data_IF_838824467072
#
_entry.id   IF_838824467072
#
_cell.length_a   1.000
_cell.length_b   1.000
_cell.length_c   1.000
_cell.angle_alpha   90.00
_cell.angle_beta   90.00
_cell.angle_gamma   90.00
#
_symmetry.space_group_name_H-M   'P 1'
#
loop_
_entity.id
_entity.type
_entity.pdbx_description
1 polymer ?
#
# COMPACT_ATOMS: atom_id res chain seq x y z
N UNK A 1 62.89 30.57 -6.43
CA UNK A 1 62.73 29.84 -6.34
C UNK A 1 61.90 28.92 -4.95
N UNK A 2 61.35 28.15 -4.93
CA UNK A 2 61.04 27.23 -3.57
C UNK A 2 60.98 27.35 -2.24
N UNK A 3 59.60 27.29 -1.62
CA UNK A 3 58.84 26.18 -1.53
C UNK A 3 57.85 26.66 -1.10
N UNK A 4 56.77 26.64 -1.86
CA UNK A 4 55.06 26.75 -1.14
C UNK A 4 55.13 24.91 -0.97
N UNK A 5 54.76 24.62 0.09
CA UNK A 5 54.89 23.10 0.33
C UNK A 5 54.56 23.41 2.26
N UNK A 6 54.01 23.01 3.11
CA UNK A 6 52.80 21.73 2.86
C UNK A 6 51.66 22.43 3.79
N UNK A 7 50.76 22.59 2.75
CA UNK A 7 49.26 22.41 2.46
C UNK A 7 49.73 21.18 1.80
N UNK A 8 48.05 20.71 2.30
CA UNK A 8 47.64 19.45 1.66
C UNK A 8 48.08 18.54 2.32
N UNK A 9 47.55 17.97 3.68
CA UNK A 9 47.45 16.99 4.83
C UNK A 9 46.24 16.14 4.66
N UNK A 10 46.06 15.54 3.79
CA UNK A 10 44.77 14.58 3.89
C UNK A 10 43.55 15.83 4.20
N UNK A 11 42.63 15.90 3.12
CA UNK A 11 41.48 16.03 2.94
C UNK A 11 40.92 14.75 1.59
N UNK A 12 41.32 13.34 2.33
CA UNK A 12 40.88 12.13 1.71
C UNK A 12 39.39 12.19 2.78
N UNK A 13 38.55 13.32 2.03
CA UNK A 13 36.79 12.69 1.68
C UNK A 13 37.33 11.73 0.19
N UNK A 14 37.51 10.88 0.55
CA UNK A 14 36.85 9.87 -0.09
C UNK A 14 35.61 10.20 -0.90
N UNK A 15 35.25 10.63 -1.42
CA UNK A 15 34.17 10.75 -1.64
C UNK A 15 33.67 9.28 -1.78
N UNK A 16 32.44 9.06 -1.34
CA UNK A 16 31.39 7.96 -1.48
C UNK A 16 30.89 8.66 -2.55
N UNK A 17 31.16 8.35 -3.88
CA UNK A 17 31.09 7.90 -5.08
C UNK A 17 29.66 7.24 -4.73
N UNK A 18 28.65 7.74 -5.24
CA UNK A 18 26.96 7.01 -4.65
C UNK A 18 27.28 5.83 -6.43
N UNK A 19 27.68 5.14 -6.08
CA UNK A 19 27.52 4.38 -7.37
C UNK A 19 25.97 3.51 -7.13
N UNK A 20 24.94 4.35 -7.17
CA UNK A 20 23.65 3.23 -7.25
C UNK A 20 23.64 2.00 -7.85
N UNK A 21 23.62 0.84 -6.75
CA UNK A 21 23.61 -0.43 -6.99
C UNK A 21 22.35 -0.66 -7.88
N UNK A 22 22.92 -1.28 -8.79
CA UNK A 22 21.75 -1.78 -9.74
C UNK A 22 20.67 -2.41 -9.27
N UNK A 23 21.17 -3.33 -8.03
CA UNK A 23 20.33 -4.05 -7.63
C UNK A 23 19.04 -3.45 -6.58
N UNK A 24 19.84 -2.28 -5.90
CA UNK A 24 18.79 -1.40 -5.36
C UNK A 24 18.18 -0.30 -5.86
N UNK A 25 18.44 0.01 -6.85
CA UNK A 25 17.47 0.26 -8.36
C UNK A 25 16.68 -0.26 -8.63
N UNK A 26 16.43 -1.63 -8.96
CA UNK A 26 16.14 -2.52 -9.19
C UNK A 26 14.57 -3.06 -8.26
N UNK A 27 15.52 -3.21 -7.20
CA UNK A 27 14.05 -3.01 -5.67
C UNK A 27 13.40 -1.80 -5.94
N UNK A 28 13.83 -0.67 -6.03
CA UNK A 28 13.41 0.58 -5.91
C UNK A 28 12.23 0.52 -6.66
N UNK A 29 12.13 0.41 -8.18
CA UNK A 29 11.73 0.33 -9.02
C UNK A 29 10.41 -0.54 -9.09
N UNK A 30 11.29 -1.89 -8.47
CA UNK A 30 9.37 -2.90 -7.95
C UNK A 30 8.81 -2.38 -7.40
N UNK A 31 9.43 -1.86 -5.95
CA UNK A 31 8.32 -0.99 -4.71
C UNK A 31 7.47 -0.22 -5.19
N UNK A 32 8.00 0.95 -6.30
CA UNK A 32 7.31 1.68 -6.62
C UNK A 32 6.23 1.17 -8.13
N UNK A 33 6.78 0.41 -8.73
CA UNK A 33 5.83 -0.49 -9.77
C UNK A 33 4.67 -1.15 -8.59
N UNK A 34 5.04 -1.62 -7.53
CA UNK A 34 3.92 -1.96 -6.64
C UNK A 34 2.92 -0.95 -6.04
N UNK A 35 3.77 0.22 -5.80
CA UNK A 35 2.36 1.17 -5.64
C UNK A 35 1.42 1.52 -6.91
N UNK A 36 1.96 2.06 -7.90
CA UNK A 36 1.42 1.98 -9.37
C UNK A 36 0.10 1.13 -8.91
N UNK A 37 0.80 0.08 -9.44
CA UNK A 37 -0.84 -1.09 -9.10
C UNK A 37 -1.62 -1.28 -8.10
N UNK A 38 -1.11 -0.89 -6.68
CA UNK A 38 -2.17 -0.59 -5.77
C UNK A 38 -3.29 0.33 -6.38
N UNK A 39 -2.71 1.42 -7.00
CA UNK A 39 -2.98 2.74 -7.74
C UNK A 39 -4.34 2.33 -8.83
N UNK A 40 -4.22 1.11 -9.70
CA UNK A 40 -4.40 0.64 -10.30
C UNK A 40 -6.33 0.07 -9.78
N UNK A 41 -5.42 -0.68 -8.42
CA UNK A 41 -6.70 -1.71 -8.30
C UNK A 41 -7.72 -1.49 -7.68
N UNK A 42 -7.24 0.32 -6.95
CA UNK A 42 -8.40 0.87 -6.22
C UNK A 42 -9.14 1.99 -7.06
N UNK A 43 -8.06 2.64 -7.41
CA UNK A 43 -8.62 3.69 -8.72
C UNK A 43 -8.44 3.76 -9.83
N UNK A 44 -7.94 3.04 -10.80
CA UNK A 44 -7.54 2.75 -11.99
C UNK A 44 -9.38 2.72 -13.00
N UNK A 45 -9.10 3.15 -13.84
CA UNK A 45 -10.54 3.02 -14.46
C UNK A 45 -11.24 1.78 -14.82
N UNK A 46 -10.08 1.08 -15.21
CA UNK A 46 -10.40 -0.32 -15.22
C UNK A 46 -10.09 -1.46 -14.09
N UNK A 47 -9.78 -0.30 -13.01
CA UNK A 47 -9.60 -1.35 -11.80
C UNK A 47 -10.61 -1.87 -10.80
N UNK A 48 -10.67 -3.42 -9.95
CA UNK A 48 -12.16 -3.64 -9.38
C UNK A 48 -12.56 -2.53 -8.30
N UNK A 49 -12.21 -1.70 -7.99
CA UNK A 49 -12.01 -0.83 -6.82
C UNK A 49 -13.38 0.15 -7.86
N UNK A 50 -12.90 0.78 -8.95
CA UNK A 50 -13.92 1.20 -10.06
C UNK A 50 -15.04 0.28 -10.73
N UNK A 51 -14.96 -0.80 -10.97
CA UNK A 51 -16.03 -1.51 -11.51
C UNK A 51 -17.17 -2.44 -9.94
N UNK A 52 -16.21 -1.57 -8.85
CA UNK A 52 -17.64 -2.38 -7.21
C UNK A 52 -18.24 -0.82 -7.31
N UNK A 53 -17.74 0.34 -7.50
CA UNK A 53 -18.47 1.83 -7.24
C UNK A 53 -19.19 1.97 -8.62
N UNK A 54 -19.48 1.36 -9.93
CA UNK A 54 -20.18 1.58 -10.77
C UNK A 54 -21.15 0.46 -10.87
N UNK A 55 -21.22 -0.57 -9.88
CA UNK A 55 -22.05 -1.24 -9.67
C UNK A 55 -22.77 -1.45 -8.48
N UNK A 56 -22.45 -0.56 -7.11
CA UNK A 56 -23.02 0.23 -6.14
C UNK A 56 -23.91 1.34 -6.83
N UNK A 57 -23.55 2.14 -7.65
CA UNK A 57 -24.45 3.43 -8.61
C UNK A 57 -25.65 2.70 -9.07
N UNK A 58 -25.36 1.17 -9.33
CA UNK A 58 -26.50 0.72 -10.42
C UNK A 58 -27.56 -0.47 -9.23
N UNK A 59 -27.23 -0.29 -8.04
CA UNK A 59 -27.78 -1.28 -7.08
C UNK A 59 -27.59 -2.71 -7.36
N UNK A 60 -26.96 -2.90 -7.82
CA UNK A 60 -25.75 -4.11 -8.34
C UNK A 60 -24.67 -4.96 -7.15
N UNK A 61 -25.61 -5.33 -6.06
CA UNK A 61 -24.61 -5.29 -4.77
C UNK A 61 -24.40 -6.55 -5.17
N UNK A 62 -24.39 -7.95 -6.13
CA UNK A 62 -23.91 -8.99 -6.48
C UNK A 62 -23.02 -8.91 -7.05
N UNK A 63 -23.20 -7.87 -8.26
CA UNK A 63 -21.53 -7.26 -8.84
C UNK A 63 -20.76 -6.47 -7.95
N UNK A 64 -21.02 -5.68 -7.22
CA UNK A 64 -20.13 -5.16 -6.53
C UNK A 64 -19.38 -5.95 -5.65
N UNK A 65 -19.76 -7.45 -5.11
CA UNK A 65 -19.12 -7.89 -4.13
C UNK A 65 -18.70 -8.95 -4.76
N UNK A 66 -18.34 -9.14 -6.10
CA UNK A 66 -17.64 -10.00 -7.20
C UNK A 66 -16.58 -8.99 -7.58
N UNK A 67 -16.89 -7.43 -7.63
CA UNK A 67 -15.83 -6.64 -7.56
C UNK A 67 -14.79 -6.85 -6.18
N UNK A 68 -15.25 -6.89 -5.30
CA UNK A 68 -14.30 -6.75 -4.32
C UNK A 68 -13.76 -7.90 -4.16
N UNK A 69 -14.22 -9.55 -4.12
CA UNK A 69 -13.83 -10.61 -4.42
C UNK A 69 -12.53 -10.41 -5.47
N UNK A 70 -12.69 -9.55 -6.78
CA UNK A 70 -11.74 -9.38 -7.53
C UNK A 70 -10.59 -8.67 -7.01
N UNK A 71 -10.76 -6.86 -6.35
CA UNK A 71 -10.11 -6.68 -5.65
C UNK A 71 -9.00 -7.15 -4.80
N UNK A 72 -9.77 -8.54 -3.82
CA UNK A 72 -8.74 -9.07 -2.94
C UNK A 72 -7.93 -10.23 -3.46
N UNK A 73 -8.02 -10.40 -4.68
CA UNK A 73 -7.18 -11.26 -5.31
C UNK A 73 -6.46 -10.41 -6.10
N UNK A 74 -6.31 -9.41 -6.78
CA UNK A 74 -5.15 -8.60 -7.12
C UNK A 74 -4.38 -8.22 -5.79
N UNK A 75 -5.05 -7.63 -4.42
CA UNK A 75 -4.18 -7.59 -3.71
C UNK A 75 -3.13 -8.39 -3.37
N UNK A 76 -3.78 -10.00 -3.21
CA UNK A 76 -2.75 -11.08 -3.02
C UNK A 76 -2.06 -11.46 -3.75
N UNK A 77 -1.76 -11.07 -5.07
CA UNK A 77 -0.89 -11.00 -5.91
C UNK A 77 0.05 -9.98 -5.72
N UNK A 78 -0.47 -8.99 -5.48
CA UNK A 78 0.83 -7.89 -5.20
C UNK A 78 1.31 -7.61 -3.88
N UNK A 79 0.73 -8.78 -3.05
CA UNK A 79 1.83 -8.86 -1.93
C UNK A 79 2.35 -10.19 -1.89
N UNK A 80 1.98 -10.76 -2.76
CA UNK A 80 2.52 -12.07 -3.07
C UNK A 80 3.98 -11.85 -3.74
N UNK A 81 4.30 -10.86 -4.97
CA UNK A 81 5.22 -10.54 -5.81
C UNK A 81 6.11 -9.73 -4.35
N UNK A 82 5.45 -8.92 -4.07
CA UNK A 82 6.88 -8.16 -3.06
C UNK A 82 7.29 -8.91 -1.91
N UNK A 83 6.27 -9.74 -1.95
CA UNK A 83 6.89 -11.13 -0.52
C UNK A 83 8.25 -11.92 -1.63
N UNK A 84 8.28 -12.03 -2.75
CA UNK A 84 9.33 -12.51 -3.82
C UNK A 84 10.95 -11.62 -4.05
N UNK A 85 10.48 -10.70 -3.87
CA UNK A 85 11.72 -9.64 -4.10
C UNK A 85 12.75 -9.93 -2.45
N UNK A 86 13.95 -10.14 -3.79
CA UNK A 86 15.07 -10.42 -3.20
C UNK A 86 15.65 -9.30 -2.09
N UNK A 87 16.04 -9.37 -0.95
CA UNK A 87 16.88 -8.10 -0.14
C UNK A 87 18.34 -8.56 -0.10
N UNK A 88 19.01 -9.46 -0.87
CA UNK A 88 20.20 -9.77 -0.13
C UNK A 88 21.12 -8.82 -0.97
N UNK A 89 22.21 -8.10 0.14
CA UNK A 89 23.31 -7.54 -0.63
C UNK A 89 22.55 -5.74 -0.25
N UNK A 90 21.47 -5.49 -0.41
CA UNK A 90 20.53 -4.13 -0.62
C UNK A 90 20.62 -3.57 0.84
N UNK A 91 21.58 -2.81 1.23
CA UNK A 91 21.23 -2.00 2.09
C UNK A 91 19.57 -1.30 2.84
N UNK A 92 19.40 -1.51 3.83
CA UNK A 92 17.91 -1.42 4.35
C UNK A 92 16.58 -1.92 3.38
N UNK A 93 16.71 -2.97 2.45
CA UNK A 93 16.21 -3.21 1.68
C UNK A 93 14.62 -3.98 1.99
N UNK A 94 15.53 -5.28 3.23
CA UNK A 94 14.75 -5.98 4.23
C UNK A 94 13.07 -5.22 4.94
N UNK A 95 13.76 -4.18 5.53
CA UNK A 95 12.97 -3.17 6.08
C UNK A 95 12.19 -2.56 5.07
N UNK A 96 12.44 -1.59 4.23
CA UNK A 96 11.53 -1.29 2.88
C UNK A 96 10.71 -2.22 2.36
N UNK A 97 10.86 -3.65 2.62
CA UNK A 97 9.90 -5.00 2.18
C UNK A 97 9.37 -5.05 2.93
N UNK A 98 9.37 -5.16 4.37
CA UNK A 98 8.42 -5.51 5.37
C UNK A 98 7.40 -4.42 5.79
N UNK A 99 7.68 -3.12 5.58
CA UNK A 99 6.91 -1.46 5.57
C UNK A 99 6.23 -1.75 4.26
N UNK A 100 6.77 -2.16 3.10
CA UNK A 100 5.83 -2.61 2.17
C UNK A 100 4.78 -3.66 2.18
N UNK A 101 4.95 -4.73 2.75
CA UNK A 101 3.95 -5.98 3.02
C UNK A 101 2.53 -5.57 3.96
N UNK A 102 3.39 -4.80 5.14
CA UNK A 102 2.52 -3.75 6.16
C UNK A 102 1.35 -3.54 5.57
N UNK A 103 1.55 -2.33 4.73
CA UNK A 103 1.10 -1.12 4.26
C UNK A 103 0.02 -1.95 3.33
N UNK A 104 0.60 -2.40 2.25
CA UNK A 104 -0.50 -3.53 1.29
C UNK A 104 -1.33 -4.23 1.86
N UNK A 105 -0.83 -5.25 2.86
CA UNK A 105 -1.74 -5.75 3.56
C UNK A 105 -2.74 -4.79 4.75
N UNK A 106 -2.93 -3.89 4.69
CA UNK A 106 -3.61 -3.21 5.60
C UNK A 106 -4.56 -2.48 4.49
N UNK A 107 -3.86 -2.21 3.36
CA UNK A 107 -4.74 -1.82 2.41
C UNK A 107 -5.73 -2.75 1.31
N UNK A 108 -5.41 -3.76 1.70
CA UNK A 108 -6.11 -5.23 1.81
C UNK A 108 -7.56 -5.00 2.39
N UNK A 109 -7.05 -5.17 3.61
CA UNK A 109 -7.88 -5.40 4.62
C UNK A 109 -9.14 -4.18 4.86
N UNK A 110 -8.82 -2.74 4.58
CA UNK A 110 -9.62 -1.85 4.35
C UNK A 110 -10.75 -2.01 3.34
N UNK A 111 -10.16 -2.36 2.25
CA UNK A 111 -10.66 -2.65 0.97
C UNK A 111 -12.14 -3.83 0.47
N UNK A 112 -10.93 -5.05 1.45
CA UNK A 112 -12.17 -5.52 1.54
C UNK A 112 -13.30 -5.31 2.66
N UNK A 113 -13.32 -4.93 3.50
CA UNK A 113 -14.38 -4.71 4.35
C UNK A 113 -15.50 -4.34 3.57
N UNK A 114 -15.44 -3.37 2.51
CA UNK A 114 -16.53 -2.95 2.08
C UNK A 114 -17.78 -4.29 1.59
N UNK A 115 -17.19 -5.38 1.83
CA UNK A 115 -18.06 -6.43 1.48
C UNK A 115 -18.69 -6.34 2.83
N UNK A 116 -18.70 -6.37 4.03
CA UNK A 116 -19.42 -6.21 5.24
C UNK A 116 -20.25 -5.00 4.62
N UNK A 117 -20.05 -4.04 4.13
CA UNK A 117 -20.81 -2.67 4.02
C UNK A 117 -22.15 -2.63 2.93
N UNK A 118 -21.55 -3.38 1.62
CA UNK A 118 -22.11 -3.83 0.70
C UNK A 118 -23.32 -4.73 1.07
N UNK A 119 -23.06 -5.85 2.04
CA UNK A 119 -23.78 -6.85 2.41
C UNK A 119 -25.21 -6.23 3.59
N UNK A 120 -24.93 -5.26 3.89
CA UNK A 120 -25.91 -4.91 4.75
C UNK A 120 -26.43 -3.69 3.88
N UNK A 121 -25.95 -2.78 3.07
CA UNK A 121 -26.64 -1.99 2.36
C UNK A 121 -28.01 -2.84 1.61
N UNK A 122 -27.56 -3.80 0.81
CA UNK A 122 -28.25 -5.25 0.39
C UNK A 122 -29.36 -5.79 1.52
N UNK A 123 -29.37 -5.77 2.57
CA UNK A 123 -29.92 -6.29 3.47
C UNK A 123 -31.11 -5.28 4.49
N UNK A 124 -30.68 -4.10 4.14
CA UNK A 124 -31.66 -2.87 4.56
C UNK A 124 -32.75 -2.68 3.10
N UNK A 125 -32.44 -3.29 2.05
CA UNK A 125 -33.61 -2.32 1.18
C UNK A 125 -34.26 -3.88 1.28
N UNK A 126 -34.37 -5.31 1.88
CA UNK A 126 -35.17 -6.05 2.01
C UNK A 126 -35.60 -6.28 3.24
N UNK A 127 -35.18 -5.47 3.92
CA UNK A 127 -35.72 -5.38 5.68
C UNK A 127 -37.00 -4.49 6.15
N UNK A 128 -38.07 -5.23 6.81
CA UNK A 128 -39.09 -4.03 7.17
C UNK A 128 -39.17 -3.90 8.54
N UNK A 129 -39.57 -2.52 9.27
CA UNK A 129 -40.29 -2.78 10.34
C UNK A 129 -38.90 -2.85 11.84
N UNK A 130 -39.01 -3.37 12.63
CA UNK A 130 -37.85 -3.54 13.83
C UNK A 130 -36.74 -4.34 13.53
N UNK A 131 -36.64 -5.15 11.93
CA UNK A 131 -35.42 -5.39 12.07
C UNK A 131 -34.48 -4.09 11.28
N UNK A 132 -35.09 -2.97 10.95
CA UNK A 132 -34.80 -2.45 9.96
C UNK A 132 -33.44 -1.24 11.55
N UNK A 133 -34.33 -1.27 12.57
CA UNK A 133 -33.85 -0.60 13.80
C UNK A 133 -32.25 -1.37 14.28
N UNK A 134 -32.05 -2.36 14.26
CA UNK A 134 -31.65 -3.37 14.30
C UNK A 134 -30.26 -3.40 13.30
N UNK A 135 -30.71 -3.59 11.91
CA UNK A 135 -29.72 -3.45 10.63
C UNK A 135 -29.30 -1.16 10.87
N UNK A 136 -29.74 -0.48 11.15
CA UNK A 136 -29.46 1.06 10.74
C UNK A 136 -28.26 0.87 12.24
N UNK A 137 -28.39 0.48 13.35
CA UNK A 137 -27.37 0.39 14.73
C UNK A 137 -26.14 -0.37 14.21
N UNK A 138 -26.12 -1.53 13.14
CA UNK A 138 -24.74 -2.16 12.78
C UNK A 138 -24.02 -1.02 11.03
N UNK A 139 -24.68 -0.18 11.12
CA UNK A 139 -24.12 0.88 9.96
C UNK A 139 -23.15 1.70 10.86
N UNK A 140 -23.77 1.91 12.35
CA UNK A 140 -22.68 2.82 12.94
C UNK A 140 -21.27 2.30 13.64
N UNK A 141 -21.43 0.50 13.69
CA UNK A 141 -20.65 -0.64 14.14
C UNK A 141 -19.67 -0.38 13.19
N UNK A 142 -20.01 -0.72 11.59
CA UNK A 142 -19.28 -1.22 10.39
C UNK A 142 -18.52 0.16 10.29
N UNK A 143 -19.27 1.07 10.57
CA UNK A 143 -18.31 2.64 10.32
C UNK A 143 -17.45 3.13 11.60
N UNK A 144 -17.02 2.47 12.49
CA UNK A 144 -16.65 2.82 13.64
C UNK A 144 -14.76 1.32 13.38
N UNK A 145 -15.58 0.65 12.43
CA UNK A 145 -14.60 -0.81 11.98
C UNK A 145 -13.75 -0.40 11.09
N UNK A 146 -14.18 0.47 10.40
CA UNK A 146 -13.78 1.02 9.04
C UNK A 146 -12.97 2.13 9.09
N UNK A 147 -12.88 3.19 10.25
CA UNK A 147 -12.20 4.21 10.54
C UNK A 147 -11.09 3.73 11.18
N UNK A 148 -11.21 2.59 12.27
CA UNK A 148 -9.90 1.84 12.70
C UNK A 148 -8.68 1.13 11.41
N UNK A 149 -9.64 0.40 10.76
CA UNK A 149 -8.86 0.21 9.23
C UNK A 149 -8.06 0.87 8.76
N UNK A 150 -8.96 2.61 8.18
CA UNK A 150 -8.33 4.05 7.92
C UNK A 150 -6.84 3.93 8.71
N UNK A 151 -7.07 4.36 10.12
CA UNK A 151 -6.30 4.43 11.12
C UNK A 151 -5.12 3.43 10.73
N UNK A 152 -5.46 2.40 10.79
CA UNK A 152 -4.14 1.52 10.20
C UNK A 152 -3.21 1.13 9.38
N UNK A 153 -4.07 1.75 7.67
CA UNK A 153 -3.74 2.15 7.06
C UNK A 153 -2.79 3.72 6.87
N UNK A 154 -3.23 4.38 7.68
CA UNK A 154 -2.18 5.76 8.01
C UNK A 154 -0.92 5.59 8.04
N UNK A 155 -0.93 4.32 9.93
CA UNK A 155 0.48 3.99 10.51
C UNK A 155 1.24 3.28 9.94
N UNK A 156 0.90 2.09 9.11
CA UNK A 156 1.50 1.79 7.77
C UNK A 156 1.95 2.35 6.76
N UNK A 157 1.21 3.69 6.21
CA UNK A 157 2.18 4.38 5.58
C UNK A 157 3.43 5.46 6.05
N UNK A 158 2.82 5.25 6.93
CA UNK A 158 3.94 6.72 8.03
C UNK A 158 5.43 5.63 7.87
N UNK A 159 4.87 4.14 8.06
CA UNK A 159 6.06 3.55 7.99
C UNK A 159 6.62 2.99 6.90
N UNK A 160 6.03 2.96 5.84
CA UNK A 160 6.16 2.81 4.27
C UNK A 160 7.54 4.17 4.28
N UNK A 161 7.02 5.50 4.33
CA UNK A 161 7.60 6.66 3.95
C UNK A 161 8.86 6.54 4.71
N UNK A 162 8.82 6.21 6.19
CA UNK A 162 10.36 6.48 7.37
C UNK A 162 11.26 5.30 6.27
N UNK A 163 10.60 4.10 6.05
CA UNK A 163 11.88 2.85 5.77
C UNK A 163 12.16 3.66 4.22
N UNK A 164 11.00 4.13 3.39
CA UNK A 164 11.86 4.45 1.69
C UNK A 164 12.78 5.52 1.84
N UNK A 165 12.48 6.59 3.01
CA UNK A 165 13.49 7.53 3.06
C UNK A 165 14.83 7.13 3.70
N UNK A 166 15.07 5.95 4.45
CA UNK A 166 15.93 5.04 5.29
C UNK A 166 17.23 4.06 3.92
N UNK A 167 16.10 3.93 3.09
CA UNK A 167 16.44 3.21 1.99
C UNK A 167 17.01 4.30 0.99
N UNK A 168 16.48 5.38 0.73
CA UNK A 168 17.14 5.94 0.00
C UNK A 168 18.28 6.64 0.60
N UNK A 169 18.57 7.42 1.25
CA UNK A 169 19.71 7.48 2.10
C UNK A 169 20.60 6.61 2.41
N UNK A 170 20.63 5.26 2.15
CA UNK A 170 21.37 4.32 2.60
C UNK A 170 21.90 3.73 0.75
N UNK A 171 21.03 4.36 0.05
CA UNK A 171 21.78 3.40 -1.54
C UNK A 171 21.96 4.64 -2.34
N UNK A 172 21.84 6.01 -2.04
CA UNK A 172 22.14 7.83 -2.69
C UNK A 172 21.01 7.53 -3.24
N UNK A 173 20.02 7.42 -3.16
CA UNK A 173 18.96 8.09 -4.29
C UNK A 173 18.50 9.40 -3.59
#
# INVERSE_FOLDING_TARGET
MRRLGIYITAFLFITMSSCESSNAADFKESINQSERRAFEIILGKKGSGEKKLNCLAKDDFKGALTAVDQQSKEFDILIGDIKKLSTQGIPKGEPLKTASLEYYQSLKELHVFDRKEIEQEALLRTLKNNELKNTQNNLIVLARQKKMLYNAVYEKEALLHTATQNFDAANGF
#
